data_IF_020209874529
#
_entry.id   IF_020209874529
#
_cell.length_a   1.000
_cell.length_b   1.000
_cell.length_c   1.000
_cell.angle_alpha   90.00
_cell.angle_beta   90.00
_cell.angle_gamma   90.00
#
_symmetry.space_group_name_H-M   'P 1'
#
loop_
_entity.id
_entity.type
_entity.pdbx_description
1 polymer ?
#
# COMPACT_ATOMS: atom_id res chain seq x y z
N UNK A 1 -13.39 -20.16 16.80
CA UNK A 1 -13.55 -19.28 15.57
C UNK A 1 -12.56 -19.24 14.79
N UNK A 2 -13.44 -19.20 13.88
CA UNK A 2 -12.44 -20.07 12.30
C UNK A 2 -11.76 -18.27 11.94
N UNK A 3 -10.74 -18.59 11.28
CA UNK A 3 -9.64 -17.75 10.84
C UNK A 3 -10.32 -17.57 9.26
N UNK A 4 -10.47 -16.34 8.92
CA UNK A 4 -11.16 -16.10 7.28
C UNK A 4 -10.17 -16.55 6.64
N UNK A 5 -10.44 -17.76 5.91
CA UNK A 5 -9.35 -18.44 4.55
C UNK A 5 -9.12 -17.57 3.09
N UNK A 6 -9.88 -16.28 3.25
CA UNK A 6 -10.02 -15.70 1.81
C UNK A 6 -10.91 -14.38 2.51
N UNK A 7 -10.79 -13.05 1.34
CA UNK A 7 -11.25 -12.32 1.52
C UNK A 7 -12.72 -12.02 1.35
N UNK A 8 -13.33 -12.62 0.78
CA UNK A 8 -14.89 -12.81 0.47
C UNK A 8 -15.60 -13.18 1.70
N UNK A 9 -14.98 -13.57 2.81
CA UNK A 9 -15.65 -13.45 4.40
C UNK A 9 -15.84 -12.17 4.78
N UNK A 10 -15.17 -11.30 4.00
CA UNK A 10 -15.13 -9.80 5.22
C UNK A 10 -16.32 -8.74 4.35
N UNK A 11 -16.80 -8.68 5.61
CA UNK A 11 -17.82 -7.10 4.74
C UNK A 11 -17.55 -6.15 4.68
N UNK A 12 -18.09 -4.94 3.63
CA UNK A 12 -17.76 -3.99 3.23
C UNK A 12 -16.81 -2.97 3.62
N UNK A 13 -17.07 -2.74 4.87
CA UNK A 13 -16.05 -1.87 5.67
C UNK A 13 -14.87 -2.94 5.58
N UNK A 14 -14.85 -3.83 6.19
CA UNK A 14 -13.40 -4.94 6.08
C UNK A 14 -12.58 -5.03 4.93
N UNK A 15 -13.25 -5.09 3.92
CA UNK A 15 -13.19 -5.77 2.69
C UNK A 15 -12.62 -3.77 1.61
N UNK A 16 -12.65 -2.92 1.85
CA UNK A 16 -12.32 -1.73 1.29
C UNK A 16 -10.93 -1.58 2.23
N UNK A 17 -11.00 -1.77 3.74
CA UNK A 17 -9.63 -1.78 4.20
C UNK A 17 -8.62 -2.47 3.46
N UNK A 18 -8.92 -3.83 3.57
CA UNK A 18 -8.09 -4.89 2.95
C UNK A 18 -7.76 -4.26 1.04
N UNK A 19 -8.57 -3.77 0.67
CA UNK A 19 -8.64 -3.09 -0.53
C UNK A 19 -7.20 -1.80 -0.90
N UNK A 20 -7.65 -0.93 0.35
CA UNK A 20 -6.42 -0.41 0.26
C UNK A 20 -5.31 -0.28 1.09
N UNK A 21 -5.28 -1.44 2.23
CA UNK A 21 -4.13 -2.48 2.09
C UNK A 21 -3.25 -3.28 1.02
N UNK A 22 -3.67 -3.41 0.04
CA UNK A 22 -3.32 -3.98 -0.75
C UNK A 22 -2.27 -2.67 -1.95
N UNK A 23 -3.73 -1.36 -2.27
CA UNK A 23 -2.69 -0.13 -2.76
C UNK A 23 -1.83 0.64 -2.50
N UNK A 24 -1.90 0.30 -0.90
CA UNK A 24 -0.58 0.80 0.00
C UNK A 24 0.78 0.02 -0.42
N UNK A 25 0.74 -1.37 -0.45
CA UNK A 25 1.27 -2.15 -0.74
C UNK A 25 2.13 -2.20 -2.08
N UNK A 26 1.24 -2.14 -3.00
CA UNK A 26 1.57 -2.00 -4.48
C UNK A 26 2.71 -0.59 -4.40
N UNK A 27 1.69 0.41 -4.04
CA UNK A 27 2.40 1.65 -4.65
C UNK A 27 3.69 1.92 -3.56
N UNK A 28 3.84 1.26 -2.28
CA UNK A 28 5.59 1.17 -1.83
C UNK A 28 6.47 0.77 -2.48
N UNK A 29 5.80 -0.73 -3.12
CA UNK A 29 6.68 -1.42 -3.98
C UNK A 29 7.15 -0.84 -5.00
N UNK A 30 6.40 -0.22 -6.16
CA UNK A 30 6.76 0.85 -6.99
C UNK A 30 7.43 1.81 -6.42
N UNK A 31 7.26 2.87 -5.66
CA UNK A 31 8.26 3.59 -5.27
C UNK A 31 9.75 2.90 -4.92
N UNK A 32 9.78 1.87 -4.24
CA UNK A 32 11.05 1.34 -3.80
C UNK A 32 11.48 0.66 -5.67
N UNK A 33 10.79 -0.09 -6.71
CA UNK A 33 11.55 -0.40 -7.67
C UNK A 33 11.94 0.69 -8.57
N UNK A 34 11.42 1.98 -8.32
CA UNK A 34 11.63 2.99 -8.75
C UNK A 34 13.31 3.52 -8.46
N UNK A 35 13.43 3.97 -6.87
CA UNK A 35 14.79 3.81 -6.13
C UNK A 35 15.57 3.03 -6.87
N UNK A 36 15.45 1.21 -7.22
CA UNK A 36 16.51 0.43 -7.47
C UNK A 36 16.74 0.72 -8.96
N UNK A 37 16.23 0.85 -9.91
CA UNK A 37 16.18 1.38 -11.52
C UNK A 37 17.03 2.72 -10.79
N UNK A 38 17.10 3.62 -10.63
CA UNK A 38 17.97 4.88 -10.83
C UNK A 38 19.03 4.40 -9.74
N UNK A 39 19.18 3.53 -8.66
CA UNK A 39 20.57 3.51 -8.28
C UNK A 39 21.49 2.60 -8.98
N UNK A 40 20.80 1.45 -9.92
CA UNK A 40 21.41 0.98 -10.99
C UNK A 40 21.94 1.81 -11.90
N UNK A 41 20.83 2.68 -12.68
CA UNK A 41 21.59 3.89 -13.66
C UNK A 41 22.54 4.98 -12.99
N UNK A 42 22.47 5.19 -11.37
CA UNK A 42 23.88 5.99 -11.30
C UNK A 42 25.11 5.27 -10.44
N UNK A 43 25.08 3.73 -10.44
CA UNK A 43 26.32 2.74 -10.27
C UNK A 43 26.63 2.77 -11.76
N UNK A 44 26.10 3.10 -13.05
CA UNK A 44 26.46 3.03 -14.10
C UNK A 44 26.79 4.50 -14.80
N UNK A 45 26.61 5.60 -13.93
CA UNK A 45 27.55 6.72 -14.18
C UNK A 45 26.77 7.88 -14.85
N UNK A 46 24.74 7.32 -14.56
CA UNK A 46 24.20 8.22 -14.83
C UNK A 46 23.92 9.54 -13.96
N UNK A 47 23.31 10.50 -14.45
CA UNK A 47 23.37 11.88 -13.59
C UNK A 47 21.95 11.58 -13.15
N UNK A 48 21.75 11.94 -11.86
CA UNK A 48 20.01 12.53 -11.48
C UNK A 48 19.64 13.52 -12.37
N UNK A 49 18.38 13.49 -12.28
CA UNK A 49 17.46 14.53 -13.21
C UNK A 49 16.39 14.92 -12.59
N UNK A 50 15.96 16.17 -13.04
CA UNK A 50 14.80 16.97 -12.58
C UNK A 50 13.50 15.71 -12.74
N UNK A 51 13.25 14.93 -13.96
CA UNK A 51 12.12 13.99 -14.07
C UNK A 51 11.80 12.94 -12.84
N UNK A 52 13.53 12.64 -12.45
CA UNK A 52 13.36 11.46 -12.15
C UNK A 52 13.13 11.97 -10.50
N UNK A 53 12.99 13.08 -10.00
CA UNK A 53 12.85 13.61 -8.96
C UNK A 53 11.58 13.91 -8.85
N UNK A 54 11.42 14.46 -9.98
CA UNK A 54 9.44 14.83 -9.97
C UNK A 54 8.47 13.24 -10.10
N UNK A 55 9.39 12.12 -10.77
CA UNK A 55 9.10 11.03 -10.59
C UNK A 55 8.78 10.34 -9.15
N UNK A 56 9.91 10.41 -8.73
CA UNK A 56 9.63 10.07 -7.30
C UNK A 56 8.86 10.58 -5.84
N UNK A 57 8.92 12.23 -6.53
CA UNK A 57 7.76 12.94 -5.34
C UNK A 57 6.80 12.54 -5.66
N UNK A 58 6.33 12.04 -7.39
CA UNK A 58 4.61 11.88 -7.73
C UNK A 58 4.25 10.34 -6.88
N UNK A 59 5.36 9.39 -6.76
CA UNK A 59 5.35 8.08 -6.43
C UNK A 59 4.95 7.91 -4.97
N UNK A 60 5.79 8.77 -4.23
CA UNK A 60 5.80 9.04 -3.00
C UNK A 60 4.30 9.75 -2.72
N UNK A 61 3.76 10.75 -2.96
CA UNK A 61 2.24 11.34 -2.75
C UNK A 61 1.26 10.70 -2.98
N UNK A 62 1.60 9.87 -4.45
CA UNK A 62 0.46 8.46 -4.31
C UNK A 62 0.74 7.11 -3.05
N UNK A 63 1.45 7.22 -2.73
CA UNK A 63 2.07 6.64 -1.39
C UNK A 63 1.55 6.85 -0.11
N UNK A 64 1.29 8.25 0.32
CA UNK A 64 1.03 8.65 0.77
C UNK A 64 -0.84 8.85 1.16
N UNK A 65 -0.79 8.93 -0.11
CA UNK A 65 -2.58 8.98 -0.97
C UNK A 65 -3.55 7.74 -0.29
N UNK A 66 -2.46 6.72 -0.62
CA UNK A 66 -3.09 5.13 -0.14
C UNK A 66 -2.90 4.86 1.38
N UNK A 67 -1.77 5.63 2.05
CA UNK A 67 -1.52 5.27 3.42
C UNK A 67 -3.49 5.88 4.33
N UNK A 68 -3.06 7.28 3.67
CA UNK A 68 -4.31 7.90 4.51
C UNK A 68 -5.99 7.41 4.23
N UNK A 69 -5.81 6.75 2.93
CA UNK A 69 -6.90 5.82 2.81
C UNK A 69 -7.45 4.45 3.54
N UNK A 70 -6.23 4.25 3.51
CA UNK A 70 -6.09 2.77 4.42
C UNK A 70 -5.95 2.96 5.98
N UNK A 71 -5.40 4.37 6.27
CA UNK A 71 -6.11 4.80 7.60
C UNK A 71 -7.23 4.65 8.10
N UNK A 72 -7.95 5.59 6.88
CA UNK A 72 -9.72 6.17 6.86
C UNK A 72 -10.38 4.81 7.07
N UNK A 73 -10.38 3.71 5.93
CA UNK A 73 -10.79 2.74 5.53
C UNK A 73 -10.42 1.65 7.57
N UNK A 74 -9.10 1.43 7.23
CA UNK A 74 -9.37 0.68 8.83
C UNK A 74 -10.14 0.87 9.91
N UNK A 75 -10.33 2.58 10.46
CA UNK A 75 -10.76 3.40 11.32
C UNK A 75 -12.69 3.30 10.86
N UNK A 76 -12.81 2.82 9.88
CA UNK A 76 -14.22 2.36 9.34
C UNK A 76 -14.62 0.85 10.09
N UNK A 77 -13.69 0.00 10.18
CA UNK A 77 -13.94 -1.46 10.57
C UNK A 77 -14.07 -1.72 12.15
N UNK A 78 -15.62 -1.17 12.48
CA UNK A 78 -16.21 -1.23 14.09
C UNK A 78 -16.13 -2.27 14.48
N UNK A 79 -16.27 -3.34 13.72
CA UNK A 79 -16.79 -4.56 14.43
C UNK A 79 -15.48 -5.45 14.47
N UNK A 80 -15.66 -5.76 15.61
CA UNK A 80 -14.98 -6.44 16.01
C UNK A 80 -14.01 -8.16 15.29
N UNK A 81 -14.91 -8.35 15.10
CA UNK A 81 -14.79 -10.22 14.46
C UNK A 81 -14.01 -9.80 12.88
N UNK A 82 -14.84 -8.47 12.06
CA UNK A 82 -14.12 -8.18 10.91
C UNK A 82 -13.11 -7.86 11.01
N UNK A 83 -12.48 -6.65 12.16
CA UNK A 83 -11.40 -6.21 12.25
C UNK A 83 -10.05 -7.17 12.24
N UNK A 84 -10.22 -8.51 13.44
CA UNK A 84 -9.60 -9.58 13.36
C UNK A 84 -9.60 -10.50 12.39
N UNK A 85 -10.41 -10.42 11.25
CA UNK A 85 -10.60 -11.46 10.32
C UNK A 85 -9.43 -10.57 9.02
N UNK A 86 -9.77 -9.29 9.45
CA UNK A 86 -9.38 -8.36 8.12
C UNK A 86 -7.71 -8.54 8.33
N UNK A 87 -7.25 -8.60 10.06
CA UNK A 87 -5.73 -8.71 10.43
C UNK A 87 -4.75 -9.71 9.96
N UNK A 88 -5.82 -11.04 10.40
CA UNK A 88 -4.84 -11.68 10.20
C UNK A 88 -5.24 -12.06 8.38
N UNK A 89 -5.58 -12.03 7.83
CA UNK A 89 -5.19 -11.44 5.89
C UNK A 89 -3.90 -10.20 5.24
N UNK A 90 -3.78 -9.47 6.79
CA UNK A 90 -2.89 -8.72 6.37
C UNK A 90 -1.22 -9.15 6.86
N UNK A 91 -1.39 -10.73 7.56
CA UNK A 91 -0.51 -10.76 8.04
C UNK A 91 0.77 -11.53 7.53
#
# INVERSE_FOLDING_TARGET
MTTPENADELGEEASVAYQSFLDMGDSKQRHLDQLKALSVKYEHGGAPSEQENAELARLLDIHNKNVIAFKTAMAAVTDEAQRRNLVALMS
#
